data_IF_278978377471
#
_entry.id   IF_278978377471
#
_cell.length_a   1.000
_cell.length_b   1.000
_cell.length_c   1.000
_cell.angle_alpha   90.00
_cell.angle_beta   90.00
_cell.angle_gamma   90.00
#
_symmetry.space_group_name_H-M   'P 1'
#
loop_
_entity.id
_entity.type
_entity.pdbx_description
1 polymer ?
#
# COMPACT_ATOMS: atom_id res chain seq x y z
N UNK A 1 -0.46 21.09 -72.35
CA UNK A 1 -1.32 21.13 -71.13
C UNK A 1 -1.08 19.91 -70.29
N UNK A 2 0.35 19.60 -69.84
CA UNK A 2 0.72 18.24 -69.05
C UNK A 2 1.27 18.60 -67.47
N UNK A 3 0.87 19.97 -67.51
CA UNK A 3 1.96 20.91 -66.01
C UNK A 3 0.81 20.94 -64.72
N UNK A 4 -0.29 20.36 -64.45
CA UNK A 4 -1.02 19.97 -63.39
C UNK A 4 -1.07 18.81 -62.58
N UNK A 5 -0.53 18.08 -63.21
CA UNK A 5 -1.00 16.27 -62.82
C UNK A 5 0.25 15.92 -62.12
N UNK A 6 1.75 16.72 -62.15
CA UNK A 6 2.74 16.11 -61.44
C UNK A 6 2.96 17.22 -60.15
N UNK A 7 2.18 17.78 -59.92
CA UNK A 7 1.36 18.63 -58.55
C UNK A 7 1.30 18.00 -57.46
N UNK A 8 0.35 16.95 -57.55
CA UNK A 8 -0.70 16.00 -57.16
C UNK A 8 0.23 15.08 -56.52
N UNK A 9 1.29 14.27 -57.26
CA UNK A 9 1.85 12.90 -57.13
C UNK A 9 3.25 13.21 -56.41
N UNK A 10 3.09 14.52 -55.52
CA UNK A 10 5.11 14.53 -55.13
C UNK A 10 5.16 14.98 -53.73
N UNK A 11 4.08 14.77 -52.94
CA UNK A 11 4.45 15.13 -51.33
C UNK A 11 3.04 14.39 -50.33
N UNK A 12 3.45 12.62 -50.49
CA UNK A 12 2.73 11.79 -49.34
C UNK A 12 3.97 10.99 -48.52
N UNK A 13 5.17 11.20 -48.97
CA UNK A 13 5.99 10.26 -47.99
C UNK A 13 6.13 10.68 -46.69
N UNK A 14 5.26 9.95 -45.36
CA UNK A 14 5.01 10.15 -44.43
C UNK A 14 6.31 9.63 -44.01
N UNK A 15 7.47 10.85 -43.83
CA UNK A 15 8.67 10.37 -43.16
C UNK A 15 8.43 9.84 -42.16
N UNK A 16 8.74 8.64 -41.59
CA UNK A 16 8.81 8.12 -40.57
C UNK A 16 10.11 8.14 -39.88
N UNK A 17 10.02 9.64 -38.85
CA UNK A 17 11.07 9.85 -38.33
C UNK A 17 10.70 9.20 -36.86
N UNK A 18 11.96 7.79 -37.18
CA UNK A 18 12.31 7.33 -36.42
C UNK A 18 13.33 8.22 -34.88
N UNK A 19 12.24 8.34 -34.04
CA UNK A 19 13.09 8.91 -33.08
C UNK A 19 14.12 8.36 -32.13
N UNK A 20 15.59 7.99 -32.48
CA UNK A 20 16.15 7.67 -32.57
C UNK A 20 16.74 8.17 -31.27
N UNK A 21 15.83 7.99 -29.66
CA UNK A 21 16.11 8.40 -28.39
C UNK A 21 17.43 7.42 -28.02
N UNK A 22 18.66 8.40 -27.48
CA UNK A 22 20.22 7.56 -27.38
C UNK A 22 19.95 6.81 -26.09
N UNK A 23 20.58 5.85 -25.95
CA UNK A 23 19.99 4.95 -24.94
C UNK A 23 20.32 5.41 -23.47
N UNK A 24 20.80 6.45 -23.07
CA UNK A 24 20.77 7.46 -21.99
C UNK A 24 19.45 8.28 -21.65
N UNK A 25 18.78 8.62 -22.72
CA UNK A 25 17.29 9.26 -22.79
C UNK A 25 16.30 8.17 -22.11
N UNK A 26 16.50 7.05 -23.05
CA UNK A 26 15.23 5.93 -22.34
C UNK A 26 15.56 4.90 -21.64
N UNK A 27 16.76 4.99 -21.13
CA UNK A 27 16.99 4.46 -19.75
C UNK A 27 16.57 5.85 -18.42
N UNK A 28 16.66 7.54 -18.79
CA UNK A 28 16.09 7.50 -17.87
C UNK A 28 14.70 7.45 -17.15
N UNK A 29 13.99 7.57 -18.87
CA UNK A 29 12.61 8.06 -18.90
C UNK A 29 11.83 6.87 -18.19
N UNK A 30 12.80 5.56 -17.96
CA UNK A 30 12.60 4.29 -17.40
C UNK A 30 12.71 4.15 -16.15
N UNK A 31 13.99 5.07 -15.49
CA UNK A 31 13.76 5.22 -13.86
C UNK A 31 13.00 6.46 -13.55
N UNK A 32 13.21 6.95 -14.28
CA UNK A 32 11.58 8.51 -13.55
C UNK A 32 9.96 7.59 -13.36
N UNK A 33 9.54 6.29 -14.21
CA UNK A 33 9.00 5.95 -14.00
C UNK A 33 8.32 4.89 -12.93
N UNK A 34 9.40 3.83 -13.14
CA UNK A 34 9.75 3.05 -11.81
C UNK A 34 9.77 3.89 -10.44
N UNK A 35 10.67 5.08 -10.66
CA UNK A 35 10.53 5.49 -8.98
C UNK A 35 9.44 6.14 -8.60
N UNK A 36 8.29 6.52 -9.72
CA UNK A 36 7.12 7.30 -8.81
C UNK A 36 6.39 5.90 -8.05
N UNK A 37 6.24 4.85 -9.10
CA UNK A 37 5.96 3.38 -8.69
C UNK A 37 6.09 3.01 -7.35
N UNK A 38 7.70 2.59 -6.99
CA UNK A 38 8.34 2.74 -6.17
C UNK A 38 7.76 3.25 -4.87
N UNK A 39 7.52 4.61 -5.12
CA UNK A 39 8.03 5.84 -4.20
C UNK A 39 6.46 5.28 -3.37
N UNK A 40 5.48 5.03 -3.76
CA UNK A 40 4.06 4.89 -3.31
C UNK A 40 3.83 3.50 -2.74
N UNK A 41 4.11 2.90 -3.23
CA UNK A 41 4.36 1.55 -2.23
C UNK A 41 5.07 1.28 -1.47
N UNK A 42 6.21 2.41 -1.32
CA UNK A 42 6.70 2.54 -0.07
C UNK A 42 5.68 3.09 0.91
N UNK A 43 5.57 4.26 0.43
CA UNK A 43 4.53 5.09 1.49
C UNK A 43 3.36 3.83 1.83
N UNK A 44 2.60 3.11 1.53
CA UNK A 44 1.59 2.39 1.98
C UNK A 44 2.42 1.03 2.91
N UNK A 45 3.63 0.80 2.64
CA UNK A 45 4.01 -0.48 2.94
C UNK A 45 4.85 0.23 4.58
N UNK A 46 5.15 1.60 4.33
CA UNK A 46 5.88 2.40 5.67
C UNK A 46 4.37 2.49 7.05
N UNK A 47 3.42 2.92 6.19
CA UNK A 47 2.04 3.16 6.67
C UNK A 47 1.55 1.93 7.53
N UNK A 48 1.04 0.83 6.72
CA UNK A 48 1.17 -0.38 7.73
C UNK A 48 1.92 -0.84 8.24
N UNK A 49 3.51 -1.09 8.28
CA UNK A 49 4.47 -1.68 9.03
C UNK A 49 4.57 -0.78 10.39
N UNK A 50 4.88 0.53 10.46
CA UNK A 50 4.72 1.60 11.41
C UNK A 50 3.80 1.08 12.43
N UNK A 51 2.49 0.86 11.96
CA UNK A 51 1.08 1.32 12.51
C UNK A 51 0.99 -0.03 13.55
N UNK A 52 1.05 -1.35 12.19
CA UNK A 52 0.87 -2.58 13.13
C UNK A 52 2.65 -2.97 14.20
N UNK A 53 3.32 -2.11 13.81
CA UNK A 53 4.62 -2.44 14.72
C UNK A 53 4.51 -1.48 16.09
N UNK A 54 3.62 -0.48 15.58
CA UNK A 54 3.58 0.13 16.70
C UNK A 54 2.45 -0.31 18.07
N UNK A 55 1.36 -1.14 17.32
CA UNK A 55 0.78 -2.04 17.79
C UNK A 55 0.89 -3.33 18.84
N UNK A 56 1.32 -4.14 18.40
CA UNK A 56 2.05 -5.10 18.40
C UNK A 56 2.87 -5.15 19.76
N UNK A 57 4.12 -4.16 19.29
CA UNK A 57 4.88 -3.89 20.20
C UNK A 57 4.07 -3.27 21.99
N UNK A 58 2.95 -1.97 21.67
CA UNK A 58 2.43 -2.00 22.86
C UNK A 58 1.42 -2.89 23.21
N UNK A 59 1.00 -3.59 22.81
CA UNK A 59 0.41 -5.17 23.52
C UNK A 59 1.48 -5.85 23.68
N UNK A 60 2.47 -6.25 23.19
CA UNK A 60 3.68 -6.66 23.45
C UNK A 60 4.06 -6.58 25.44
N UNK A 61 4.91 -5.58 24.96
CA UNK A 61 5.07 -4.40 26.48
C UNK A 61 4.39 -5.07 27.49
N UNK A 62 2.83 -4.71 27.35
CA UNK A 62 1.38 -4.78 27.98
C UNK A 62 1.28 -6.04 28.72
N UNK A 63 1.89 -7.07 28.06
CA UNK A 63 1.48 -8.29 28.44
C UNK A 63 2.67 -8.96 28.69
N UNK A 64 4.22 -8.46 28.56
CA UNK A 64 5.30 -8.26 29.85
C UNK A 64 5.03 -8.11 30.82
N UNK A 65 4.69 -6.29 31.00
CA UNK A 65 4.23 -6.20 32.50
C UNK A 65 3.91 -6.32 32.94
N UNK A 66 2.31 -7.34 32.24
CA UNK A 66 1.20 -7.92 33.53
C UNK A 66 1.80 -9.27 34.05
N UNK A 67 2.74 -9.69 33.04
CA UNK A 67 3.43 -10.68 33.39
C UNK A 67 4.06 -10.81 34.48
N UNK A 68 5.17 -10.09 34.81
CA UNK A 68 6.25 -9.45 35.99
C UNK A 68 5.46 -8.94 36.75
N UNK A 69 4.63 -7.83 37.13
CA UNK A 69 3.95 -7.07 37.77
C UNK A 69 2.35 -7.33 38.54
N UNK A 70 2.01 -8.57 37.62
CA UNK A 70 -0.02 -8.37 38.21
C UNK A 70 -0.56 -8.07 38.74
N UNK A 71 -0.18 -6.64 37.77
CA UNK A 71 -1.12 -5.24 37.99
C UNK A 71 -1.59 -5.13 36.56
N UNK A 72 -2.82 -4.48 36.51
CA UNK A 72 -4.09 -4.63 35.55
C UNK A 72 -4.59 -3.19 34.91
N UNK A 73 -4.69 -2.24 36.14
CA UNK A 73 -5.60 -1.43 36.35
C UNK A 73 -5.68 -0.37 35.94
N UNK A 74 -3.92 0.86 35.75
CA UNK A 74 -4.56 1.85 35.09
C UNK A 74 -3.52 2.25 33.67
N UNK A 75 -2.93 0.78 33.42
CA UNK A 75 -1.77 0.87 32.30
C UNK A 75 -2.74 0.89 31.01
N UNK A 76 -3.75 -0.01 30.89
CA UNK A 76 -4.43 -0.26 29.90
C UNK A 76 -5.32 0.83 29.08
N UNK A 77 -5.90 1.73 29.53
CA UNK A 77 -6.57 2.51 28.88
C UNK A 77 -5.74 3.47 28.33
N UNK A 78 -4.96 4.15 28.52
CA UNK A 78 -3.71 5.09 27.94
C UNK A 78 -3.24 4.10 26.38
N UNK A 79 -2.52 3.02 27.24
CA UNK A 79 -2.08 2.35 25.81
C UNK A 79 -2.89 2.05 24.61
N UNK A 80 -4.68 1.93 24.80
CA UNK A 80 -5.49 1.61 23.76
C UNK A 80 -5.75 2.89 23.06
N UNK A 81 -5.28 3.86 24.01
CA UNK A 81 -5.86 5.16 23.08
C UNK A 81 -4.94 5.40 22.21
N UNK A 82 -3.43 5.13 22.44
CA UNK A 82 -2.53 5.91 21.75
C UNK A 82 -2.40 4.02 20.67
N UNK A 83 -2.80 3.15 20.89
CA UNK A 83 -3.16 1.98 19.98
C UNK A 83 -3.99 2.57 18.85
N UNK A 84 -5.41 2.93 18.61
CA UNK A 84 -6.22 3.56 18.41
C UNK A 84 -5.52 4.99 17.48
N UNK A 85 -5.54 5.54 17.76
CA UNK A 85 -4.87 7.21 17.14
C UNK A 85 -3.88 6.16 16.21
N UNK A 86 -2.75 5.46 16.35
CA UNK A 86 -1.83 5.27 15.76
C UNK A 86 -2.46 4.52 14.62
N UNK A 87 -3.66 3.65 14.45
CA UNK A 87 -4.34 2.87 13.37
C UNK A 87 -5.01 4.01 12.49
N UNK A 88 -5.63 4.57 13.28
CA UNK A 88 -6.47 5.78 12.80
C UNK A 88 -5.08 6.24 11.75
N UNK A 89 -3.85 7.15 11.73
CA UNK A 89 -2.61 7.79 11.23
C UNK A 89 -2.78 6.82 10.08
N UNK A 90 -2.43 5.27 10.50
CA UNK A 90 -2.28 4.38 9.40
C UNK A 90 -3.17 4.16 8.48
N UNK A 91 -4.46 4.30 8.85
CA UNK A 91 -5.45 3.90 7.68
C UNK A 91 -5.63 5.09 7.20
N UNK A 92 -5.20 6.54 7.34
CA UNK A 92 -4.91 7.63 6.58
C UNK A 92 -4.07 7.66 5.53
N UNK A 93 -2.85 7.30 6.06
CA UNK A 93 -2.06 7.02 4.54
C UNK A 93 -2.20 5.92 3.95
N UNK A 94 -2.48 4.82 4.21
CA UNK A 94 -3.54 3.84 3.15
C UNK A 94 -4.26 4.73 2.47
N UNK A 95 -5.53 5.19 2.54
CA UNK A 95 -6.54 5.92 2.05
C UNK A 95 -5.32 7.12 1.14
N UNK A 96 -4.91 7.74 1.44
CA UNK A 96 -4.30 8.83 0.40
C UNK A 96 -3.32 8.07 -0.68
N UNK A 97 -2.56 7.40 -0.22
CA UNK A 97 -1.29 6.51 -1.26
C UNK A 97 -2.68 5.74 -2.24
N UNK A 98 -3.48 5.03 -1.75
CA UNK A 98 -4.61 4.31 -2.20
C UNK A 98 -5.40 5.32 -3.97
N UNK A 99 -5.60 6.53 -3.19
CA UNK A 99 -6.32 7.41 -4.12
C UNK A 99 -5.58 7.83 -5.11
N UNK A 100 -4.04 7.97 -4.39
CA UNK A 100 -2.59 8.48 -5.89
C UNK A 100 -3.26 7.17 -6.81
N UNK A 101 -2.96 6.29 -6.48
CA UNK A 101 -2.83 4.97 -7.19
C UNK A 101 -3.97 4.85 -8.36
N UNK A 102 -5.18 5.25 -7.78
CA UNK A 102 -6.51 4.99 -8.33
C UNK A 102 -6.38 6.24 -9.84
N UNK A 103 -5.91 7.67 -9.16
CA UNK A 103 -5.71 8.66 -10.35
C UNK A 103 -4.42 8.74 -11.20
N UNK A 104 -3.23 7.66 -11.08
CA UNK A 104 -2.41 7.11 -11.78
C UNK A 104 -2.61 6.52 -12.57
N UNK A 105 -3.51 5.47 -12.89
CA UNK A 105 -4.27 4.16 -13.00
C UNK A 105 -5.26 4.93 -13.68
N UNK A 106 -6.16 5.60 -13.84
CA UNK A 106 -6.94 6.10 -14.76
C UNK A 106 -7.32 5.48 -16.18
N UNK A 107 -6.16 6.07 -16.95
CA UNK A 107 -6.13 6.07 -18.31
C UNK A 107 -6.22 4.24 -18.27
N UNK A 108 -5.78 3.31 -17.71
CA UNK A 108 -5.31 1.67 -17.54
C UNK A 108 -6.94 1.35 -17.45
N UNK A 109 -7.70 1.95 -16.33
CA UNK A 109 -9.17 1.52 -15.93
C UNK A 109 -9.79 2.06 -16.98
N UNK A 110 -9.58 3.00 -17.61
CA UNK A 110 -10.49 3.83 -18.68
C UNK A 110 -10.31 2.32 -20.08
N UNK A 111 -9.08 2.31 -20.58
CA UNK A 111 -8.98 1.15 -21.59
C UNK A 111 -9.63 0.21 -21.05
N UNK A 112 -9.52 -0.73 -20.08
CA UNK A 112 -10.35 -1.97 -19.23
C UNK A 112 -11.14 -1.86 -19.54
N UNK A 113 -12.35 -0.85 -19.17
CA UNK A 113 -13.79 -0.49 -19.47
C UNK A 113 -14.08 -0.81 -20.76
N UNK A 114 -13.35 0.25 -21.62
CA UNK A 114 -13.57 0.59 -23.21
C UNK A 114 -13.48 -1.35 -23.76
N UNK A 115 -12.53 -2.33 -23.16
CA UNK A 115 -12.63 -3.52 -23.32
C UNK A 115 -13.84 -4.45 -22.90
N UNK A 116 -14.80 -3.47 -22.39
CA UNK A 116 -15.77 -4.52 -21.49
C UNK A 116 -15.17 -5.20 -19.98
N UNK A 117 -14.58 -4.49 -19.51
CA UNK A 117 -14.65 -5.23 -18.03
C UNK A 117 -15.86 -4.00 -17.03
N UNK A 118 -16.23 -5.13 -16.50
CA UNK A 118 -17.18 -4.46 -15.71
C UNK A 118 -16.34 -3.84 -13.74
N UNK A 119 -17.46 -2.97 -13.43
CA UNK A 119 -16.80 -2.23 -12.31
C UNK A 119 -16.35 -2.98 -10.77
N UNK A 120 -17.11 -4.96 -11.22
CA UNK A 120 -16.71 -5.61 -9.84
C UNK A 120 -14.98 -6.11 -10.51
N UNK A 121 -14.69 -6.11 -11.75
CA UNK A 121 -13.52 -6.92 -11.54
C UNK A 121 -12.66 -5.52 -11.71
N UNK A 122 -12.53 -4.64 -11.58
CA UNK A 122 -11.69 -3.13 -11.03
C UNK A 122 -12.07 -2.92 -9.77
N UNK A 123 -12.78 -3.48 -9.14
CA UNK A 123 -13.10 -3.39 -7.59
C UNK A 123 -12.03 -4.57 -7.32
N UNK A 124 -12.36 -5.92 -7.77
CA UNK A 124 -11.39 -7.23 -7.22
C UNK A 124 -9.94 -6.86 -7.41
N UNK A 125 -9.57 -6.38 -8.60
CA UNK A 125 -7.89 -6.25 -8.38
C UNK A 125 -7.49 -5.26 -7.45
N UNK A 126 -8.11 -4.00 -7.13
CA UNK A 126 -7.79 -3.61 -5.83
C UNK A 126 -7.97 -4.16 -4.60
N UNK A 127 -8.38 -4.79 -4.63
CA UNK A 127 -9.10 -5.71 -3.15
C UNK A 127 -8.25 -6.48 -3.19
N UNK A 128 -7.85 -7.03 -4.03
CA UNK A 128 -6.51 -8.08 -4.10
C UNK A 128 -5.63 -7.56 -3.82
N UNK A 129 -5.14 -6.47 -4.73
CA UNK A 129 -3.46 -5.56 -4.32
C UNK A 129 -3.76 -5.15 -2.72
N UNK A 130 -5.04 -4.74 -2.12
CA UNK A 130 -5.14 -4.41 -0.66
C UNK A 130 -5.01 -5.48 0.17
N UNK A 131 -5.23 -6.51 -0.13
CA UNK A 131 -5.30 -7.88 0.78
C UNK A 131 -3.63 -8.18 0.44
N UNK A 132 -2.80 -8.17 -0.56
CA UNK A 132 -1.74 -8.76 -0.41
C UNK A 132 -0.30 -7.86 0.36
N UNK A 133 -0.67 -6.44 0.38
CA UNK A 133 -0.10 -5.47 1.01
C UNK A 133 -0.46 -5.53 2.67
N UNK A 134 -1.79 -5.47 2.59
CA UNK A 134 -2.46 -5.84 4.11
C UNK A 134 -0.95 -7.12 4.63
N UNK A 135 -1.47 -8.36 3.99
CA UNK A 135 -0.85 -9.55 4.49
C UNK A 135 0.64 -9.46 4.94
N UNK A 136 1.36 -8.53 3.69
CA UNK A 136 3.04 -8.77 3.70
C UNK A 136 3.61 -7.62 4.69
N UNK A 137 2.69 -6.34 4.87
CA UNK A 137 3.41 -5.07 5.60
C UNK A 137 2.30 -5.54 7.07
N UNK A 138 1.63 -6.71 7.45
CA UNK A 138 1.04 -7.10 8.46
C UNK A 138 2.28 -7.74 9.03
N UNK A 139 2.84 -9.08 8.46
CA UNK A 139 4.14 -9.69 8.98
C UNK A 139 4.76 -8.53 9.01
N UNK A 140 5.16 -8.34 8.58
CA UNK A 140 6.42 -7.31 8.69
C UNK A 140 6.42 -6.50 9.96
N UNK A 141 5.60 -5.79 9.80
CA UNK A 141 4.79 -4.63 11.25
C UNK A 141 5.09 -5.87 12.04
N UNK A 142 3.97 -6.50 12.72
CA UNK A 142 3.98 -7.56 13.23
C UNK A 142 5.28 -8.14 14.03
N UNK A 143 6.38 -8.65 13.03
CA UNK A 143 7.62 -9.21 13.71
C UNK A 143 8.49 -7.78 14.26
N UNK A 144 8.50 -6.75 13.11
CA UNK A 144 9.32 -5.72 13.75
C UNK A 144 8.73 -5.25 15.50
N UNK A 145 7.11 -5.19 15.45
CA UNK A 145 6.68 -4.33 16.79
C UNK A 145 7.01 -5.54 17.91
N UNK A 146 6.69 -6.92 17.67
CA UNK A 146 7.28 -8.41 18.58
C UNK A 146 8.81 -7.59 18.64
N UNK A 147 9.31 -7.55 17.90
CA UNK A 147 11.30 -7.77 18.82
C UNK A 147 11.30 -6.08 19.10
N UNK A 148 10.67 -5.15 18.62
CA UNK A 148 10.96 -3.72 19.75
C UNK A 148 10.17 -4.06 21.21
N UNK A 149 8.94 -4.69 21.12
CA UNK A 149 8.66 -4.87 23.10
C UNK A 149 9.43 -5.87 23.53
N UNK A 150 10.12 -6.84 22.98
CA UNK A 150 10.94 -7.89 23.75
C UNK A 150 12.28 -7.23 23.83
N UNK A 151 12.99 -6.34 23.06
CA UNK A 151 14.51 -5.46 23.24
C UNK A 151 14.07 -4.81 24.43
N UNK A 152 13.24 -4.41 24.39
CA UNK A 152 13.23 -3.06 25.72
C UNK A 152 13.46 -3.89 26.77
N UNK A 153 13.23 -4.54 26.96
CA UNK A 153 13.18 -5.44 28.76
C UNK A 153 14.14 -6.80 28.70
N UNK A 154 14.75 -6.84 27.27
CA UNK A 154 15.83 -8.17 27.28
C UNK A 154 16.88 -8.17 28.37
N UNK A 155 17.22 -7.15 28.73
CA UNK A 155 18.71 -6.73 29.46
C UNK A 155 18.10 -7.53 31.13
N UNK A 156 17.31 -7.08 31.52
CA UNK A 156 17.09 -7.11 33.10
C UNK A 156 15.76 -8.35 33.06
N UNK A 157 14.98 -8.79 32.52
CA UNK A 157 13.83 -10.27 32.32
C UNK A 157 14.65 -11.61 31.64
N UNK A 158 15.85 -11.39 30.72
CA UNK A 158 16.25 -12.94 30.37
C UNK A 158 15.45 -14.29 29.80
N UNK A 159 15.54 -14.44 31.25
CA UNK A 159 14.85 -15.67 31.67
C UNK A 159 13.18 -15.54 32.01
N UNK A 160 12.87 -14.92 31.90
CA UNK A 160 11.16 -14.40 32.20
C UNK A 160 10.32 -14.61 31.02
N UNK A 161 11.54 -13.63 29.87
CA UNK A 161 10.71 -13.12 28.54
C UNK A 161 10.35 -14.47 27.75
N UNK A 162 11.35 -15.55 27.74
CA UNK A 162 11.09 -17.06 27.12
C UNK A 162 9.74 -17.98 27.77
N UNK A 163 9.22 -17.40 28.38
CA UNK A 163 8.36 -18.70 29.82
C UNK A 163 7.48 -19.02 28.00
N UNK A 164 7.25 -20.44 28.49
CA UNK A 164 5.94 -20.67 27.48
C UNK A 164 4.70 -20.11 27.71
N UNK A 165 4.39 -19.25 28.34
CA UNK A 165 3.50 -18.53 28.79
C UNK A 165 3.22 -17.65 27.90
N UNK A 166 4.52 -16.35 28.12
CA UNK A 166 4.74 -15.58 26.87
C UNK A 166 4.88 -15.81 25.36
N UNK A 167 5.51 -16.97 25.23
CA UNK A 167 5.47 -17.44 23.89
C UNK A 167 4.07 -17.88 22.97
N UNK A 168 3.33 -18.28 24.30
CA UNK A 168 2.04 -18.16 23.35
C UNK A 168 0.75 -16.97 23.03
N UNK A 169 1.45 -15.91 24.20
CA UNK A 169 0.91 -14.45 23.99
C UNK A 169 2.12 -13.79 22.65
N UNK A 170 2.53 -13.84 22.71
CA UNK A 170 3.43 -13.48 21.42
C UNK A 170 2.92 -13.59 19.85
N UNK A 171 2.54 -15.17 20.04
CA UNK A 171 2.06 -15.83 18.95
C UNK A 171 0.49 -15.11 18.25
N UNK A 172 0.04 -14.80 19.36
CA UNK A 172 -1.56 -14.42 19.46
C UNK A 172 -1.44 -13.17 18.83
N UNK A 173 -0.70 -12.14 19.78
CA UNK A 173 -0.42 -10.55 19.21
C UNK A 173 0.14 -11.15 18.02
N UNK A 174 0.80 -11.54 17.29
CA UNK A 174 1.61 -11.35 15.76
C UNK A 174 0.11 -11.37 15.06
N UNK A 175 -0.75 -12.74 15.38
CA UNK A 175 -1.85 -13.21 14.71
C UNK A 175 -3.23 -12.08 14.69
N UNK A 176 -2.75 -11.57 15.79
CA UNK A 176 -3.92 -10.01 15.97
C UNK A 176 -3.47 -9.00 15.17
N UNK A 177 -2.00 -8.95 14.84
CA UNK A 177 -1.28 -7.65 14.25
C UNK A 177 -1.63 -7.36 12.77
N UNK A 178 -1.54 -8.56 12.24
CA UNK A 178 -1.29 -9.21 10.90
C UNK A 178 -2.68 -9.37 10.41
N UNK A 179 -3.75 -9.62 11.07
CA UNK A 179 -5.47 -9.83 11.30
C UNK A 179 -5.82 -7.98 11.37
N UNK A 180 -5.43 -7.16 12.08
CA UNK A 180 -5.68 -6.25 11.88
C UNK A 180 -5.21 -5.12 10.50
N UNK A 181 -4.22 -5.61 10.12
CA UNK A 181 -3.28 -5.00 9.46
C UNK A 181 -4.18 -5.43 7.82
N UNK A 182 -4.78 -6.23 7.39
CA UNK A 182 -6.00 -6.96 6.40
C UNK A 182 -7.16 -6.32 6.61
N UNK A 183 -7.60 -6.20 7.83
CA UNK A 183 -8.69 -5.07 7.87
C UNK A 183 -8.97 -3.53 7.73
N UNK A 184 -7.39 -3.13 8.17
CA UNK A 184 -7.26 -1.88 7.74
C UNK A 184 -7.01 -1.73 6.53
N UNK A 185 -6.31 -2.37 5.49
CA UNK A 185 -5.87 -2.05 4.00
C UNK A 185 -7.00 -2.68 3.29
N UNK A 186 -7.85 -3.11 3.64
CA UNK A 186 -8.96 -3.56 3.05
C UNK A 186 -10.05 -2.66 3.43
N UNK A 187 -10.16 -2.18 4.75
CA UNK A 187 -11.42 -1.28 5.00
C UNK A 187 -11.12 0.09 4.01
N UNK A 188 -9.67 0.79 4.31
CA UNK A 188 -9.29 2.08 3.46
C UNK A 188 -9.33 1.90 2.23
N UNK A 189 -9.14 0.42 1.85
CA UNK A 189 -9.17 0.70 -0.11
C UNK A 189 -10.95 0.81 -0.50
N UNK A 190 -11.57 0.49 0.37
CA UNK A 190 -12.77 0.23 -0.30
C UNK A 190 -13.61 1.29 -0.90
N UNK A 191 -13.13 2.65 -0.07
CA UNK A 191 -13.61 3.57 -1.41
C UNK A 191 -12.96 4.15 -2.38
N UNK A 192 -11.56 4.05 -2.09
CA UNK A 192 -10.99 4.60 -3.62
C UNK A 192 -10.85 3.47 -4.46
N UNK A 193 -10.91 1.90 -3.95
CA UNK A 193 -11.49 1.02 -5.32
C UNK A 193 -13.24 1.08 -5.63
N UNK A 194 -13.86 1.27 -5.31
CA UNK A 194 -15.12 1.90 -5.48
C UNK A 194 -15.05 3.23 -6.36
N UNK A 195 -14.37 4.20 -6.34
CA UNK A 195 -14.41 5.19 -6.77
C UNK A 195 -13.68 5.01 -8.23
N UNK A 196 -12.52 4.11 -8.40
CA UNK A 196 -12.16 3.84 -8.93
C UNK A 196 -12.69 2.96 -9.91
N UNK A 197 -13.55 2.16 -9.55
CA UNK A 197 -14.47 1.25 -10.43
C UNK A 197 -15.83 1.98 -10.71
N UNK A 198 -16.16 3.18 -10.21
CA UNK A 198 -17.38 3.92 -10.96
C UNK A 198 -16.90 4.81 -12.30
N UNK A 199 -15.84 5.59 -12.12
CA UNK A 199 -14.76 6.07 -13.17
C UNK A 199 -15.48 5.58 -14.76
N UNK A 200 -16.26 6.75 -15.30
CA UNK A 200 -16.72 7.06 -16.57
C UNK A 200 -15.51 7.17 -17.86
N UNK A 201 -15.55 5.63 -18.46
CA UNK A 201 -14.44 5.76 -19.31
C UNK A 201 -14.24 6.73 -20.46
N UNK A 202 -14.90 7.28 -20.51
CA UNK A 202 -14.54 8.80 -21.88
C UNK A 202 -13.67 9.66 -20.93
N UNK A 203 -14.20 10.37 -20.08
CA UNK A 203 -13.17 11.00 -19.21
C UNK A 203 -11.95 10.62 -18.57
N UNK A 204 -11.95 9.29 -18.20
CA UNK A 204 -10.27 8.90 -18.20
C UNK A 204 -9.67 8.98 -19.35
N UNK A 205 -10.24 8.46 -20.77
CA UNK A 205 -9.16 8.71 -22.08
C UNK A 205 -9.41 10.19 -22.39
N UNK A 206 -10.06 11.61 -21.88
CA UNK A 206 -9.98 12.57 -22.34
C UNK A 206 -8.54 13.02 -21.10
N UNK A 207 -8.25 12.87 -20.47
CA UNK A 207 -7.12 13.24 -19.25
C UNK A 207 -5.63 13.67 -19.95
N UNK A 208 -5.32 13.46 -21.23
CA UNK A 208 -4.10 14.04 -22.09
C UNK A 208 -4.50 14.45 -23.30
N UNK A 209 -5.75 14.79 -23.58
CA UNK A 209 -6.24 15.75 -24.87
C UNK A 209 -6.07 17.30 -24.99
#
# INVERSE_FOLDING_TARGET
>A
MPIIFDLVMSKSTVESREVKFPPSEAFKFSIESIRRRFVRALITAISIVLGIAFYVGLRTMSDIMIFIYGTSEAAKSYQLWMAIISLIVCAVGILNSMLMAVTERTKEIGTMKCLGAMDGHILMIFMFEALLVGIIGGIIGAVIGWLAGVLIYVGEYMNILFSPALLASYVMRIGEGIAIAMILTVGATIYPAYHAASMDPADALRFEL
#
